data_IF_806333497988
#
_entry.id   IF_806333497988
#
_cell.length_a   1.000
_cell.length_b   1.000
_cell.length_c   1.000
_cell.angle_alpha   90.00
_cell.angle_beta   90.00
_cell.angle_gamma   90.00
#
_symmetry.space_group_name_H-M   'P 1'
#
loop_
_entity.id
_entity.type
_entity.pdbx_description
1 polymer ?
#
# COMPACT_ATOMS: atom_id res chain seq x y z
N UNK A 1 -7.49 0.98 0.72
CA UNK A 1 -6.73 0.76 0.45
C UNK A 1 -6.23 0.28 1.68
N UNK A 2 -5.43 -0.89 1.50
CA UNK A 2 -4.65 -1.58 2.71
C UNK A 2 -3.00 -1.90 2.58
N UNK A 3 -2.30 -1.37 3.52
CA UNK A 3 -1.02 -1.44 4.25
C UNK A 3 -0.68 -2.27 5.39
N UNK A 4 -0.03 -3.43 4.24
CA UNK A 4 0.45 -4.51 5.83
C UNK A 4 1.87 -4.34 5.96
N UNK A 5 1.79 -4.48 7.22
CA UNK A 5 3.24 -4.28 8.09
C UNK A 5 3.47 -5.10 8.80
N UNK A 6 4.71 -5.35 9.29
CA UNK A 6 5.37 -6.36 10.36
C UNK A 6 6.35 -5.48 11.45
N UNK A 7 5.07 -4.91 11.98
CA UNK A 7 5.84 -4.13 13.58
C UNK A 7 5.61 -2.74 12.83
N UNK A 8 6.14 -1.73 13.78
CA UNK A 8 6.57 -0.31 13.58
C UNK A 8 7.89 -0.29 13.08
N UNK A 9 8.72 -0.89 11.88
CA UNK A 9 10.04 -0.85 11.37
C UNK A 9 10.35 0.10 10.78
N UNK A 10 11.57 1.08 10.69
CA UNK A 10 11.55 2.03 9.70
C UNK A 10 11.02 1.82 8.60
N UNK A 11 10.93 0.85 7.58
CA UNK A 11 10.29 0.60 6.24
C UNK A 11 8.61 0.90 6.32
N UNK A 12 7.96 -0.13 7.56
CA UNK A 12 6.59 0.40 7.90
C UNK A 12 6.01 1.87 7.71
N UNK A 13 7.15 2.42 8.70
CA UNK A 13 6.73 3.96 9.08
C UNK A 13 7.04 4.53 7.51
N UNK A 14 7.83 4.64 7.22
CA UNK A 14 8.62 5.46 5.69
C UNK A 14 7.40 5.06 4.69
N UNK A 15 7.12 3.59 4.61
CA UNK A 15 5.55 3.33 3.45
C UNK A 15 4.77 3.85 3.58
N UNK A 16 4.05 4.18 5.54
CA UNK A 16 2.74 5.00 5.51
C UNK A 16 2.97 6.37 5.16
N UNK A 17 4.38 6.79 5.90
CA UNK A 17 4.34 8.43 5.47
C UNK A 17 4.63 8.65 4.09
N UNK A 18 5.16 7.99 2.90
CA UNK A 18 5.19 8.39 2.19
C UNK A 18 3.58 7.57 0.81
N UNK A 19 2.74 7.11 1.72
CA UNK A 19 1.44 6.58 0.91
C UNK A 19 0.61 7.78 1.40
N UNK A 20 1.15 8.23 2.39
CA UNK A 20 -0.31 9.16 3.22
C UNK A 20 0.16 10.96 2.26
N UNK A 21 1.22 11.24 1.36
CA UNK A 21 1.32 12.10 0.92
C UNK A 21 1.19 12.07 -0.18
N UNK A 22 1.28 10.83 -1.16
CA UNK A 22 1.13 10.60 -1.85
C UNK A 22 -0.89 10.49 -2.37
N UNK A 23 -1.58 10.10 -1.33
CA UNK A 23 -3.29 10.30 -0.99
C UNK A 23 -3.54 11.38 -0.72
N UNK A 24 -2.94 12.39 -0.18
CA UNK A 24 -2.92 13.72 0.10
C UNK A 24 -2.95 14.63 -1.48
N UNK A 25 -1.74 14.33 -2.07
CA UNK A 25 -1.76 14.96 -3.23
C UNK A 25 -2.74 14.87 -4.10
N UNK A 26 -2.66 13.50 -4.35
CA UNK A 26 -3.61 12.75 -5.57
C UNK A 26 -4.99 12.25 -5.57
N UNK A 27 -5.30 12.45 -4.00
CA UNK A 27 -6.81 11.62 -3.76
C UNK A 27 -6.97 12.87 -2.57
N UNK A 28 -6.60 13.81 -2.53
CA UNK A 28 -7.26 14.56 -1.40
C UNK A 28 -8.93 14.33 -1.21
N UNK A 29 -8.50 14.76 0.20
CA UNK A 29 -10.04 13.32 0.79
C UNK A 29 -11.04 12.63 0.41
N UNK A 30 -10.39 11.77 -0.24
CA UNK A 30 -11.39 10.87 -1.16
C UNK A 30 -9.84 9.53 -1.20
N UNK A 31 -9.93 9.12 -0.08
CA UNK A 31 -8.99 8.09 0.34
C UNK A 31 -9.11 7.64 2.00
N UNK A 32 -8.88 5.97 2.25
CA UNK A 32 -8.84 5.26 3.09
C UNK A 32 -7.31 4.60 3.19
N UNK A 33 -6.82 4.30 4.03
CA UNK A 33 -5.75 3.90 4.35
C UNK A 33 -5.88 2.73 5.50
N UNK A 34 -6.41 1.64 5.55
CA UNK A 34 -6.33 0.47 6.39
C UNK A 34 -4.58 0.11 6.50
N UNK A 35 -4.29 0.11 8.00
CA UNK A 35 -3.18 -0.22 8.32
C UNK A 35 -3.16 -1.34 8.76
N UNK A 36 -2.72 -2.95 8.12
CA UNK A 36 -2.92 -4.01 8.66
C UNK A 36 -1.29 -4.45 9.28
N UNK A 37 -1.36 -5.07 10.69
CA UNK A 37 -0.06 -5.27 11.21
C UNK A 37 0.01 -7.14 11.38
N UNK A 38 0.54 -7.57 9.99
CA UNK A 38 0.81 -9.07 10.06
C UNK A 38 1.13 -10.01 11.52
N UNK A 39 2.15 -9.24 12.04
CA UNK A 39 2.56 -10.01 14.10
C UNK A 39 1.27 -9.81 14.59
N UNK A 40 0.23 -8.83 14.54
CA UNK A 40 -1.03 -9.16 15.11
C UNK A 40 -2.33 -10.15 14.18
N UNK A 41 -1.97 -10.06 13.42
CA UNK A 41 -3.17 -10.83 12.02
C UNK A 41 -2.30 -11.92 10.93
N UNK A 42 -1.83 -12.24 11.97
CA UNK A 42 -1.10 -13.35 10.16
C UNK A 42 -1.68 -14.18 9.09
N UNK A 43 -2.85 -14.62 9.49
CA UNK A 43 -4.02 -15.23 8.81
C UNK A 43 -4.47 -14.65 7.54
N UNK A 44 -3.98 -13.05 7.77
CA UNK A 44 -4.45 -12.45 6.50
C UNK A 44 -3.50 -12.25 5.41
N UNK A 45 -2.15 -12.52 5.80
CA UNK A 45 -1.17 -12.80 4.70
C UNK A 45 -1.40 -13.72 3.66
N UNK A 46 -1.77 -15.02 4.35
CA UNK A 46 -1.70 -15.73 3.03
C UNK A 46 -3.57 -15.53 2.33
N UNK A 47 -4.54 -14.37 2.69
CA UNK A 47 -5.73 -14.64 2.31
C UNK A 47 -5.67 -13.47 1.25
N UNK A 48 -4.64 -12.62 1.89
CA UNK A 48 -3.92 -11.50 0.76
C UNK A 48 -2.91 -12.02 -0.22
N UNK A 49 -2.28 -12.94 -0.11
CA UNK A 49 -1.35 -13.66 -0.96
C UNK A 49 0.10 -12.40 -1.20
N UNK A 50 0.23 -12.40 0.61
CA UNK A 50 1.16 -11.30 0.96
C UNK A 50 2.29 -12.06 0.76
N UNK A 51 3.65 -11.56 -0.11
CA UNK A 51 5.44 -11.98 -0.16
C UNK A 51 5.97 -11.60 0.74
N UNK A 52 5.51 -10.07 0.57
CA UNK A 52 6.81 -9.46 1.19
C UNK A 52 6.21 -8.57 2.14
N UNK A 53 7.31 -7.61 2.67
CA UNK A 53 6.26 -6.43 3.46
C UNK A 53 7.65 -5.39 3.51
N UNK A 54 7.14 -4.02 3.62
CA UNK A 54 5.85 -3.86 3.80
C UNK A 54 5.11 -3.81 1.79
N UNK A 55 3.64 -4.08 2.47
CA UNK A 55 3.07 -4.38 0.44
C UNK A 55 1.38 -3.24 0.55
N UNK A 56 1.48 -2.23 -0.16
CA UNK A 56 0.19 -1.56 -0.63
C UNK A 56 -0.39 -2.85 -1.00
N UNK A 57 -2.20 -2.97 -0.73
CA UNK A 57 -3.03 -3.54 -2.12
C UNK A 57 -4.18 -2.38 -1.95
N UNK A 58 -4.43 -2.89 -3.24
CA UNK A 58 -5.03 -1.65 -3.75
C UNK A 58 -6.59 -2.81 -4.66
N UNK A 59 -7.42 -2.28 -3.98
CA UNK A 59 -8.62 -3.10 -4.47
C UNK A 59 -9.03 -1.87 -5.53
N UNK A 60 -8.88 -2.34 -6.97
CA UNK A 60 -9.75 -2.02 -7.95
C UNK A 60 -11.31 -2.32 -8.21
N UNK A 61 -11.84 -1.65 -8.87
CA UNK A 61 -13.44 -2.43 -9.63
C UNK A 61 -13.08 -3.80 -10.42
N UNK A 62 -11.68 -3.98 -10.78
CA UNK A 62 -11.48 -4.87 -12.20
C UNK A 62 -10.09 -5.76 -12.06
N UNK A 63 -9.48 -4.83 -10.89
CA UNK A 63 -8.41 -6.21 -10.27
C UNK A 63 -7.77 -5.80 -8.70
N UNK A 64 -6.99 -6.51 -8.02
CA UNK A 64 -6.31 -6.06 -7.29
C UNK A 64 -5.36 -6.17 -7.73
N UNK A 65 -4.28 -5.48 -6.88
CA UNK A 65 -2.79 -4.68 -7.44
C UNK A 65 -2.09 -4.28 -6.23
N UNK A 66 -0.82 -5.02 -6.31
CA UNK A 66 0.20 -4.72 -5.02
C UNK A 66 1.40 -4.24 -5.58
N UNK A 67 1.98 -3.19 -4.03
CA UNK A 67 2.89 -2.49 -4.34
C UNK A 67 3.41 -2.84 -3.15
N UNK A 68 5.24 -3.66 -3.23
CA UNK A 68 6.02 -4.05 -2.68
C UNK A 68 7.23 -3.47 -2.55
N UNK A 69 7.12 -2.45 -1.01
CA UNK A 69 8.24 -1.43 -0.68
C UNK A 69 7.79 -0.17 0.21
N UNK A 70 8.74 0.46 0.32
CA UNK A 70 8.44 1.65 1.08
C UNK A 70 7.88 2.75 0.32
N UNK A 71 7.20 2.14 -0.60
CA UNK A 71 6.35 3.63 -1.26
C UNK A 71 7.43 4.67 -2.04
N UNK A 72 8.49 4.61 -2.13
CA UNK A 72 9.37 5.57 -1.92
C UNK A 72 9.13 6.10 -3.86
N UNK A 73 8.96 5.19 -4.67
CA UNK A 73 9.15 5.27 -5.95
C UNK A 73 7.58 5.88 -6.23
N UNK A 74 7.24 7.35 -6.97
CA UNK A 74 6.13 7.85 -6.74
C UNK A 74 5.56 7.42 -8.30
N UNK A 75 6.15 7.16 -9.48
CA UNK A 75 5.44 6.77 -10.68
C UNK A 75 5.18 5.40 -10.39
N UNK A 76 6.04 4.55 -9.71
CA UNK A 76 5.42 2.85 -9.81
C UNK A 76 4.05 3.20 -8.77
N UNK A 77 4.19 4.05 -7.75
CA UNK A 77 3.03 4.11 -6.71
C UNK A 77 1.83 4.44 -7.47
N UNK A 78 2.01 5.37 -7.86
CA UNK A 78 1.07 5.99 -9.06
C UNK A 78 0.03 5.28 -9.78
N UNK A 79 0.96 4.43 -10.76
CA UNK A 79 0.67 3.28 -11.68
C UNK A 79 0.31 2.82 -10.56
N UNK A 80 0.58 1.78 -10.05
CA UNK A 80 -0.21 0.70 -9.19
C UNK A 80 -1.61 0.93 -8.59
N UNK A 81 -1.73 2.33 -8.08
CA UNK A 81 -2.84 3.28 -7.39
C UNK A 81 -4.07 3.77 -8.88
N UNK A 82 -3.47 3.62 -9.96
CA UNK A 82 -4.42 3.37 -11.50
C UNK A 82 -4.36 5.09 -11.19
N UNK A 83 -3.72 5.93 -10.54
CA UNK A 83 -3.81 7.20 -11.07
C UNK A 83 -2.94 7.73 -11.84
N UNK A 84 -2.29 6.65 -12.75
CA UNK A 84 -1.10 7.14 -13.76
C UNK A 84 -1.49 6.20 -14.79
N UNK A 85 -1.72 6.08 -16.13
CA UNK A 85 -1.53 5.25 -16.96
C UNK A 85 0.08 4.73 -17.42
N UNK A 86 0.29 3.05 -17.92
CA UNK A 86 1.26 3.33 -17.93
C UNK A 86 1.56 3.42 -19.48
N UNK A 87 2.72 4.22 -19.41
CA UNK A 87 3.01 4.66 -21.02
C UNK A 87 3.82 4.07 -21.41
#
# INVERSE_FOLDING_TARGET
MRLFVAGQTPKSIRAFANLKVLCEEHLKGRYQIEVIDLLEHPEMARGNQIVALPTLVVNLPQSVRQIIGDLSNTDRVLVGMALQKVG
#
